data_IF_038613015561
#
_entry.id   IF_038613015561
#
_cell.length_a   1.000
_cell.length_b   1.000
_cell.length_c   1.000
_cell.angle_alpha   90.00
_cell.angle_beta   90.00
_cell.angle_gamma   90.00
#
_symmetry.space_group_name_H-M   'P 1'
#
loop_
_entity.id
_entity.type
_entity.pdbx_description
1 polymer ?
#
# COMPACT_ATOMS: atom_id res chain seq x y z
N UNK A 1 -1.18 -12.73 -35.56
CA UNK A 1 0.26 -12.66 -35.08
C UNK A 1 0.06 -11.47 -33.99
N UNK A 2 0.31 -11.68 -32.78
CA UNK A 2 1.02 -11.11 -31.77
C UNK A 2 2.52 -10.62 -31.79
N UNK A 3 3.05 -9.01 -32.59
CA UNK A 3 4.10 -8.64 -32.37
C UNK A 3 5.00 -8.75 -31.03
N UNK A 4 5.78 -9.46 -31.15
CA UNK A 4 6.74 -9.28 -29.58
C UNK A 4 7.24 -8.38 -29.26
N UNK A 5 6.45 -7.59 -28.26
CA UNK A 5 6.90 -6.24 -27.60
C UNK A 5 8.49 -6.53 -27.31
N UNK A 6 9.36 -5.54 -27.97
CA UNK A 6 11.14 -5.94 -28.14
C UNK A 6 10.59 -4.98 -26.70
N UNK A 7 11.06 -5.97 -25.32
CA UNK A 7 11.05 -5.02 -24.18
C UNK A 7 12.69 -4.47 -24.33
N UNK A 8 13.11 -3.07 -23.82
CA UNK A 8 14.26 -2.38 -23.85
C UNK A 8 14.52 -2.08 -22.35
N UNK A 9 15.69 -1.87 -22.05
CA UNK A 9 16.41 -1.28 -20.72
C UNK A 9 16.00 0.15 -21.17
N UNK A 10 16.28 1.01 -19.91
CA UNK A 10 16.41 2.45 -19.98
C UNK A 10 17.34 2.94 -20.56
N UNK A 11 17.20 4.17 -21.69
CA UNK A 11 18.01 4.52 -22.64
C UNK A 11 18.41 5.94 -21.45
N UNK A 12 19.88 6.33 -21.98
CA UNK A 12 20.02 7.86 -21.37
C UNK A 12 18.63 8.76 -21.52
N UNK A 13 18.59 9.02 -22.81
CA UNK A 13 17.28 10.19 -23.08
C UNK A 13 16.18 9.85 -22.43
N UNK A 14 15.52 8.84 -21.58
CA UNK A 14 14.63 8.27 -21.37
C UNK A 14 15.13 8.84 -19.32
N UNK A 15 16.24 8.57 -19.32
CA UNK A 15 16.82 9.38 -17.84
C UNK A 15 16.62 10.59 -17.82
N UNK A 16 17.04 11.27 -18.62
CA UNK A 16 16.58 12.56 -18.58
C UNK A 16 15.44 13.02 -18.65
N UNK A 17 14.28 12.25 -18.78
CA UNK A 17 13.22 12.51 -18.97
C UNK A 17 12.97 12.00 -17.60
N UNK A 18 13.16 11.31 -16.94
CA UNK A 18 12.32 10.99 -15.64
C UNK A 18 13.63 12.04 -15.01
N UNK A 19 14.50 12.39 -14.79
CA UNK A 19 15.15 13.78 -14.18
C UNK A 19 14.29 15.09 -14.19
N UNK A 20 13.22 15.27 -14.53
CA UNK A 20 12.39 16.14 -14.74
C UNK A 20 11.32 16.05 -14.44
N UNK A 21 11.24 15.13 -13.56
CA UNK A 21 9.75 14.34 -12.40
C UNK A 21 10.69 15.27 -11.21
N UNK A 22 9.40 15.77 -10.79
CA UNK A 22 9.66 16.30 -9.43
C UNK A 22 9.45 15.52 -8.00
N UNK A 23 8.61 14.65 -7.86
CA UNK A 23 8.64 12.92 -6.83
C UNK A 23 8.88 12.14 -7.62
N UNK A 24 9.40 11.29 -7.00
CA UNK A 24 9.49 9.66 -6.93
C UNK A 24 9.01 8.97 -5.79
N UNK A 25 8.11 8.10 -6.16
CA UNK A 25 7.26 7.10 -5.39
C UNK A 25 8.24 5.70 -5.62
N UNK A 26 8.41 5.85 -4.46
CA UNK A 26 9.74 4.24 -4.51
C UNK A 26 9.05 3.11 -3.41
N UNK A 27 8.84 1.81 -4.17
CA UNK A 27 8.44 0.83 -3.67
C UNK A 27 9.93 0.63 -2.66
N UNK A 28 9.52 -0.65 -1.68
CA UNK A 28 10.89 -0.59 -0.86
C UNK A 28 10.89 -2.12 -0.30
N UNK A 29 10.75 -3.22 -0.22
CA UNK A 29 10.97 -4.55 -0.61
C UNK A 29 11.06 -5.05 -2.46
N UNK A 30 12.00 -5.47 -2.64
CA UNK A 30 12.27 -5.82 -3.98
C UNK A 30 12.92 -4.48 -5.03
N UNK A 31 12.62 -3.72 -4.23
CA UNK A 31 13.33 -2.24 -4.94
C UNK A 31 14.28 -1.51 -4.15
N UNK A 32 14.72 -1.14 -3.23
CA UNK A 32 15.33 -0.62 -2.39
C UNK A 32 16.32 -1.19 -1.41
N UNK A 33 15.77 -2.66 -1.48
CA UNK A 33 16.46 -3.59 -0.15
C UNK A 33 15.92 -4.48 -0.68
N UNK A 34 15.84 -5.77 0.00
CA UNK A 34 15.50 -7.21 -0.25
C UNK A 34 15.65 -7.66 1.61
N UNK A 35 14.28 -8.29 2.41
CA UNK A 35 14.16 -8.61 3.39
C UNK A 35 15.02 -7.54 4.37
N UNK A 36 15.94 -7.90 4.70
CA UNK A 36 17.05 -7.04 5.71
C UNK A 36 18.36 -6.62 4.88
N UNK A 37 18.11 -7.20 3.64
CA UNK A 37 19.76 -6.87 2.76
C UNK A 37 19.89 -5.04 1.86
N UNK A 38 19.71 -4.02 2.14
CA UNK A 38 20.19 -3.27 1.72
C UNK A 38 21.05 -3.43 0.32
N UNK A 39 20.29 -2.69 -0.95
CA UNK A 39 20.80 -2.66 -2.65
C UNK A 39 22.18 -1.91 -2.24
N UNK A 40 23.48 -2.20 -3.12
CA UNK A 40 24.42 -1.11 -2.95
C UNK A 40 24.16 -0.09 -3.30
N UNK A 41 23.44 0.09 -4.47
CA UNK A 41 23.06 1.17 -5.47
C UNK A 41 22.26 2.02 -4.92
N UNK A 42 21.26 1.71 -3.88
CA UNK A 42 20.23 2.68 -2.99
C UNK A 42 20.36 3.94 -2.52
N UNK A 43 21.79 3.81 -1.21
CA UNK A 43 21.80 5.09 -1.40
C UNK A 43 22.74 6.14 -2.31
N UNK A 44 23.84 5.52 -3.44
CA UNK A 44 24.07 6.31 -4.23
C UNK A 44 23.04 6.66 -5.06
N UNK A 45 21.88 6.32 -5.27
CA UNK A 45 20.90 6.28 -6.16
C UNK A 45 19.75 7.61 -5.59
N UNK A 46 19.46 7.66 -4.03
CA UNK A 46 19.37 8.58 -3.39
C UNK A 46 19.90 9.55 -3.18
N UNK A 47 21.10 9.86 -3.15
CA UNK A 47 22.30 10.97 -3.44
C UNK A 47 21.79 11.91 -4.80
N UNK A 48 22.03 11.20 -6.01
CA UNK A 48 21.28 11.31 -7.43
C UNK A 48 20.25 12.20 -7.32
N UNK A 49 18.88 11.62 -6.88
CA UNK A 49 17.75 12.37 -6.19
C UNK A 49 17.93 13.88 -5.78
N UNK A 50 18.56 13.78 -4.69
CA UNK A 50 18.58 15.03 -4.24
C UNK A 50 19.46 15.93 -4.64
N UNK A 51 20.97 15.61 -5.66
CA UNK A 51 21.31 16.72 -6.67
C UNK A 51 20.59 17.10 -7.81
N UNK A 52 19.68 15.90 -7.77
CA UNK A 52 18.84 16.89 -8.86
C UNK A 52 17.65 17.38 -8.68
N UNK A 53 17.78 17.93 -7.30
CA UNK A 53 16.55 18.80 -6.70
C UNK A 53 15.56 18.19 -6.61
N UNK A 54 15.29 16.55 -6.60
CA UNK A 54 14.00 16.08 -7.02
C UNK A 54 13.46 15.57 -5.54
N UNK A 55 12.18 15.51 -5.25
CA UNK A 55 12.08 14.80 -4.05
C UNK A 55 11.62 13.07 -4.40
N UNK A 56 12.04 12.72 -2.94
CA UNK A 56 11.23 10.84 -2.87
C UNK A 56 10.33 10.84 -1.96
N UNK A 57 9.19 9.76 -1.96
CA UNK A 57 8.35 8.92 -0.72
C UNK A 57 8.62 7.64 -1.28
N UNK A 58 9.03 6.84 -0.23
CA UNK A 58 8.92 5.67 -0.03
C UNK A 58 7.51 5.21 0.49
N UNK A 59 6.62 4.39 -0.99
CA UNK A 59 5.39 4.07 -0.40
C UNK A 59 5.30 2.70 0.14
N UNK A 60 4.44 1.94 0.79
CA UNK A 60 4.02 0.99 1.27
C UNK A 60 3.08 0.51 0.82
N UNK A 61 2.32 -0.90 0.83
CA UNK A 61 1.02 -1.21 0.73
C UNK A 61 1.42 -1.72 1.72
N UNK A 62 1.92 -2.49 3.03
CA UNK A 62 1.96 -2.80 4.19
C UNK A 62 1.84 -1.58 5.51
N UNK A 63 0.16 -1.75 6.25
CA UNK A 63 -0.21 -0.72 6.91
C UNK A 63 0.20 -1.58 8.13
N UNK A 64 0.88 -2.24 8.19
CA UNK A 64 0.98 -3.57 9.85
C UNK A 64 1.87 -2.45 11.14
N UNK A 65 2.34 -1.91 10.53
CA UNK A 65 3.27 -1.12 11.36
C UNK A 65 3.26 0.60 11.20
N UNK A 66 4.01 0.99 12.17
CA UNK A 66 3.79 2.44 12.36
C UNK A 66 4.45 3.27 11.01
N UNK A 67 4.52 4.66 10.83
CA UNK A 67 5.58 5.12 10.02
C UNK A 67 6.94 5.03 10.53
N UNK A 68 6.79 5.65 11.85
CA UNK A 68 7.83 5.73 12.85
C UNK A 68 9.20 4.69 12.81
N UNK A 69 8.21 3.10 13.27
CA UNK A 69 8.79 1.96 12.45
C UNK A 69 9.79 2.05 11.24
N UNK A 70 8.81 2.05 9.92
CA UNK A 70 9.75 2.41 8.76
C UNK A 70 11.02 3.52 8.62
N UNK A 71 11.03 4.35 9.23
CA UNK A 71 11.90 5.46 9.33
C UNK A 71 12.83 4.75 10.03
N UNK A 72 12.41 4.38 11.32
CA UNK A 72 13.85 3.74 12.47
C UNK A 72 14.22 2.61 11.35
N UNK A 73 13.44 1.64 10.70
CA UNK A 73 13.81 0.80 10.10
C UNK A 73 15.48 1.00 8.82
N UNK A 74 14.01 1.81 7.71
CA UNK A 74 15.90 2.92 6.51
C UNK A 74 16.46 2.98 7.55
N UNK A 75 16.82 4.21 8.56
CA UNK A 75 17.91 4.47 8.76
C UNK A 75 18.82 3.60 9.58
N UNK A 76 18.19 2.09 10.34
CA UNK A 76 19.11 1.30 10.84
C UNK A 76 19.83 0.69 9.56
N UNK A 77 19.34 0.72 8.50
CA UNK A 77 19.78 -0.21 7.16
C UNK A 77 21.03 1.11 6.45
N UNK A 78 21.09 2.20 7.04
CA UNK A 78 21.87 2.76 6.19
C UNK A 78 20.44 4.08 5.34
N UNK A 79 19.83 3.86 4.80
CA UNK A 79 19.09 4.85 4.23
C UNK A 79 18.47 6.14 4.38
N UNK A 80 18.70 7.06 4.47
CA UNK A 80 18.28 8.99 4.76
C UNK A 80 16.65 9.26 4.45
N UNK A 81 16.22 8.37 5.48
CA UNK A 81 14.54 9.05 5.60
C UNK A 81 14.31 9.77 6.84
N UNK A 82 13.38 10.54 6.73
CA UNK A 82 12.44 11.20 7.99
C UNK A 82 10.97 10.95 7.50
N UNK A 83 9.81 10.64 9.00
CA UNK A 83 8.52 10.76 8.51
C UNK A 83 7.98 11.41 7.24
N UNK A 84 8.23 12.39 7.02
CA UNK A 84 8.00 13.07 5.34
C UNK A 84 8.84 12.01 3.98
N UNK A 85 9.14 11.43 3.87
CA UNK A 85 9.51 10.39 3.49
C UNK A 85 9.06 9.24 3.10
N UNK A 86 8.30 9.04 4.25
CA UNK A 86 7.26 7.69 3.93
C UNK A 86 5.84 7.62 3.93
N UNK A 87 5.25 7.01 3.39
CA UNK A 87 3.82 6.91 2.99
C UNK A 87 3.18 5.61 2.61
N UNK A 88 2.10 4.90 3.67
CA UNK A 88 1.87 3.86 4.00
C UNK A 88 0.29 3.91 3.22
N UNK A 89 -0.65 2.62 2.26
CA UNK A 89 -1.50 2.62 2.28
C UNK A 89 -2.87 2.46 3.60
N UNK A 90 -1.91 2.74 4.79
CA UNK A 90 -2.84 2.82 6.16
C UNK A 90 -3.13 4.88 5.68
N UNK A 91 -2.41 5.88 5.47
CA UNK A 91 -2.45 7.17 4.94
C UNK A 91 -3.80 7.43 4.02
N UNK A 92 -3.47 6.50 3.14
CA UNK A 92 -4.07 6.49 2.14
C UNK A 92 -5.73 6.58 2.30
N UNK A 93 -5.79 5.52 3.00
CA UNK A 93 -7.50 5.61 3.92
C UNK A 93 -7.96 6.16 4.91
N UNK A 94 -7.18 6.71 5.72
CA UNK A 94 -7.33 7.65 6.54
C UNK A 94 -7.41 8.84 6.24
N UNK A 95 -6.75 9.81 4.96
CA UNK A 95 -7.39 10.89 4.20
C UNK A 95 -8.52 10.87 3.72
N UNK A 96 -8.94 9.34 3.34
CA UNK A 96 -10.17 8.86 2.71
C UNK A 96 -11.42 8.89 4.33
N UNK A 97 -10.85 8.60 5.38
CA UNK A 97 -11.81 8.46 6.06
C UNK A 97 -11.90 9.93 7.27
N UNK A 98 -11.14 10.51 7.12
CA UNK A 98 -11.20 11.86 7.63
C UNK A 98 -11.79 12.91 6.97
N UNK A 99 -11.66 13.14 5.39
CA UNK A 99 -12.17 13.44 4.36
C UNK A 99 -13.68 13.24 4.12
N UNK A 100 -13.70 12.07 3.97
CA UNK A 100 -15.32 11.59 2.84
C UNK A 100 -16.13 10.96 3.73
N UNK A 101 -15.81 10.47 4.66
CA UNK A 101 -16.08 9.91 6.37
C UNK A 101 -15.92 10.48 7.77
N UNK A 102 -16.13 11.55 7.78
CA UNK A 102 -15.71 12.45 9.40
C UNK A 102 -16.47 12.36 10.04
N UNK A 103 -16.08 11.26 11.38
CA UNK A 103 -16.35 10.99 12.35
C UNK A 103 -17.43 9.61 12.84
N UNK A 104 -17.32 9.48 11.23
CA UNK A 104 -17.79 7.82 11.23
C UNK A 104 -16.93 6.68 12.28
N UNK A 105 -17.62 5.84 12.80
CA UNK A 105 -16.97 4.75 13.95
C UNK A 105 -16.57 3.42 12.65
N UNK A 106 -15.19 2.62 12.73
CA UNK A 106 -14.51 2.06 12.29
C UNK A 106 -14.55 0.50 12.73
N UNK A 107 -14.75 -0.12 12.20
CA UNK A 107 -14.02 -1.39 12.81
C UNK A 107 -12.90 -1.94 11.98
N UNK A 108 -12.19 -2.10 12.85
CA UNK A 108 -10.80 -2.04 11.97
C UNK A 108 -10.61 -3.89 12.93
N UNK A 109 -10.29 -4.37 11.30
CA UNK A 109 -9.87 -5.74 11.60
C UNK A 109 -7.91 -5.41 11.43
N UNK A 110 -7.30 -5.15 12.34
CA UNK A 110 -5.84 -4.56 12.10
C UNK A 110 -4.91 -4.99 13.49
N UNK A 111 -3.79 -4.80 12.92
CA UNK A 111 -3.31 -4.67 14.01
C UNK A 111 -2.85 -3.25 15.22
N UNK A 112 -2.27 -3.67 16.86
CA UNK A 112 -2.64 -2.67 17.28
C UNK A 112 -1.53 -1.28 17.21
N UNK A 113 -0.76 -1.40 16.39
CA UNK A 113 -0.14 -0.67 15.53
C UNK A 113 -0.80 0.33 14.76
N UNK A 114 -1.56 0.01 13.93
CA UNK A 114 -2.69 0.24 12.74
C UNK A 114 -3.92 1.20 13.88
N UNK A 115 -4.07 0.22 14.37
CA UNK A 115 -5.23 1.01 15.73
C UNK A 115 -5.17 2.37 16.27
N UNK A 116 -3.37 2.37 16.82
CA UNK A 116 -2.68 3.48 17.13
C UNK A 116 -2.95 4.66 16.00
N UNK A 117 -2.39 4.24 14.67
CA UNK A 117 -2.52 5.12 13.71
C UNK A 117 -4.33 5.64 13.67
N UNK A 118 -4.88 4.80 13.68
CA UNK A 118 -6.42 5.48 13.56
C UNK A 118 -6.84 6.43 14.78
N UNK A 119 -6.55 6.02 15.55
CA UNK A 119 -6.46 6.75 16.71
C UNK A 119 -5.94 8.00 16.58
N UNK A 120 -4.69 8.33 16.24
CA UNK A 120 -3.88 9.32 16.25
C UNK A 120 -4.46 10.68 15.16
N UNK A 121 -4.88 9.82 13.81
CA UNK A 121 -5.47 10.82 12.87
C UNK A 121 -7.24 11.34 12.99
N UNK A 122 -7.71 10.84 14.90
CA UNK A 122 -9.23 11.23 15.18
C UNK A 122 -10.28 10.28 14.52
N UNK A 123 -9.80 9.45 14.33
CA UNK A 123 -10.56 7.91 13.56
C UNK A 123 -11.52 7.23 14.76
N UNK A 124 -12.65 7.87 14.87
CA UNK A 124 -13.23 6.48 16.23
C UNK A 124 -13.23 5.20 15.93
N UNK A 125 -12.84 4.61 16.70
CA UNK A 125 -12.47 3.10 16.70
C UNK A 125 -14.12 2.47 17.60
N UNK A 126 -14.56 1.52 16.95
CA UNK A 126 -15.83 1.05 16.91
C UNK A 126 -15.20 -0.48 18.42
N UNK A 127 -14.10 -0.55 17.88
CA UNK A 127 -13.40 -1.70 18.98
C UNK A 127 -12.54 -0.90 20.08
N UNK A 128 -12.88 -0.02 20.48
CA UNK A 128 -12.75 0.96 21.83
C UNK A 128 -13.85 0.73 22.33
N UNK A 129 -15.37 0.37 22.22
CA UNK A 129 -16.48 0.51 22.66
C UNK A 129 -16.63 -0.96 23.52
N UNK A 130 -15.95 -0.92 24.49
CA UNK A 130 -16.68 -2.33 25.02
C UNK A 130 -17.54 -2.30 25.67
N UNK A 131 -18.95 -3.30 25.59
CA UNK A 131 -17.96 -4.94 26.31
C UNK A 131 -17.56 -5.71 25.41
N UNK A 132 -16.75 -7.00 25.51
CA UNK A 132 -15.72 -8.00 24.73
C UNK A 132 -17.51 -8.63 24.06
N UNK A 133 -17.35 -8.58 22.37
CA UNK A 133 -17.69 -9.19 21.96
C UNK A 133 -18.03 -10.41 21.73
N UNK A 134 -19.09 -11.16 22.66
CA UNK A 134 -18.69 -12.61 23.29
C UNK A 134 -19.46 -13.59 21.42
N UNK A 135 -19.26 -14.58 21.40
CA UNK A 135 -19.50 -15.16 20.31
C UNK A 135 -20.66 -15.84 20.83
N UNK A 136 -21.44 -15.59 22.25
CA UNK A 136 -22.16 -16.25 23.04
C UNK A 136 -23.88 -15.52 21.87
N UNK A 137 -24.32 -15.90 20.85
CA UNK A 137 -25.13 -15.48 20.15
C UNK A 137 -26.56 -14.96 20.61
N UNK A 138 -26.52 -15.10 22.10
CA UNK A 138 -27.88 -14.94 23.08
C UNK A 138 -28.00 -12.82 23.54
N UNK A 139 -26.16 -12.88 23.27
CA UNK A 139 -26.03 -11.39 24.00
C UNK A 139 -25.76 -10.10 22.63
N UNK A 140 -26.25 -10.63 21.64
CA UNK A 140 -25.95 -9.38 20.43
C UNK A 140 -26.91 -8.92 20.46
N UNK A 141 -26.47 -7.58 20.34
CA UNK A 141 -27.45 -6.20 19.61
C UNK A 141 -28.46 -6.44 18.50
N UNK A 142 -29.41 -6.53 18.58
CA UNK A 142 -30.48 -6.48 17.21
C UNK A 142 -29.06 -5.55 16.20
N UNK A 143 -28.82 -6.58 14.87
CA UNK A 143 -27.97 -6.07 14.19
C UNK A 143 -28.39 -4.56 13.34
N UNK A 144 -29.67 -4.39 13.11
CA UNK A 144 -29.92 -2.69 12.81
C UNK A 144 -29.16 -1.87 13.67
N UNK A 145 -29.11 -2.11 15.21
CA UNK A 145 -28.72 -1.34 16.02
C UNK A 145 -27.15 -1.19 16.19
N UNK A 146 -26.42 -2.50 15.97
CA UNK A 146 -24.58 -2.65 15.39
C UNK A 146 -24.28 -1.48 14.44
N UNK A 147 -24.58 -1.25 13.20
CA UNK A 147 -24.35 -0.95 12.04
C UNK A 147 -24.84 0.36 11.99
N UNK A 148 -25.72 0.60 12.69
CA UNK A 148 -25.89 2.23 13.06
C UNK A 148 -25.02 2.96 13.89
N UNK A 149 -24.26 2.05 15.20
CA UNK A 149 -22.70 2.87 15.60
C UNK A 149 -21.77 2.58 14.76
N UNK A 150 -21.47 1.48 13.88
CA UNK A 150 -20.47 0.97 13.35
C UNK A 150 -20.34 0.65 11.60
N UNK A 151 -20.87 1.76 10.68
CA UNK A 151 -21.48 1.78 9.31
C UNK A 151 -19.98 1.34 8.44
N UNK A 152 -18.48 1.16 9.44
CA UNK A 152 -17.70 0.90 8.50
C UNK A 152 -16.97 -0.09 9.01
N UNK A 153 -16.26 -1.62 8.10
CA UNK A 153 -15.44 -1.86 8.48
C UNK A 153 -14.09 -1.75 7.65
N UNK A 154 -13.05 -1.82 7.98
CA UNK A 154 -11.65 -1.78 7.52
C UNK A 154 -10.98 -3.12 8.13
N UNK A 155 -10.39 -4.13 6.47
CA UNK A 155 -9.20 -4.73 6.94
C UNK A 155 -8.37 -4.85 6.25
N UNK A 156 -7.25 -5.18 7.33
CA UNK A 156 -5.52 -5.05 7.14
C UNK A 156 -4.62 -5.63 6.94
N UNK A 157 -3.67 -5.84 6.96
CA UNK A 157 -3.05 -6.94 7.22
C UNK A 157 -2.69 -6.86 8.93
N UNK A 158 -3.14 -8.01 9.13
CA UNK A 158 -3.17 -8.06 10.86
C UNK A 158 -3.01 -9.57 11.41
N UNK A 159 -1.74 -9.39 11.52
CA UNK A 159 -0.66 -10.63 12.20
C UNK A 159 -1.14 -11.00 13.42
N UNK A 160 -2.33 -10.46 14.07
CA UNK A 160 -2.81 -10.94 15.19
C UNK A 160 -4.71 -11.21 15.02
N UNK A 161 -4.96 -11.58 14.20
CA UNK A 161 -6.25 -11.78 13.43
C UNK A 161 -6.56 -12.97 14.50
N UNK A 162 -7.89 -12.81 14.66
CA UNK A 162 -8.42 -13.96 15.71
C UNK A 162 -9.80 -14.26 15.38
N UNK A 163 -10.85 -15.39 15.31
CA UNK A 163 -11.73 -15.58 14.65
C UNK A 163 -12.81 -14.38 15.13
N UNK A 164 -13.04 -14.44 16.38
CA UNK A 164 -13.58 -12.97 17.08
C UNK A 164 -13.78 -11.94 16.03
N UNK A 165 -12.33 -11.72 15.67
CA UNK A 165 -12.74 -9.71 14.98
C UNK A 165 -13.00 -10.20 13.34
N UNK A 166 -12.88 -11.31 13.12
CA UNK A 166 -13.38 -12.06 11.81
C UNK A 166 -14.96 -12.03 12.02
N UNK A 167 -15.59 -12.69 12.63
CA UNK A 167 -16.98 -12.65 13.16
C UNK A 167 -17.86 -11.57 13.09
N UNK A 168 -16.89 -10.34 13.96
CA UNK A 168 -17.98 -9.09 14.07
C UNK A 168 -17.81 -8.31 12.96
N UNK A 169 -16.31 -8.48 12.02
CA UNK A 169 -16.32 -7.98 10.54
C UNK A 169 -17.51 -8.18 9.77
N UNK A 170 -17.70 -9.77 9.66
CA UNK A 170 -18.71 -10.43 8.69
C UNK A 170 -20.52 -9.59 9.50
N UNK A 171 -20.58 -9.77 10.48
CA UNK A 171 -21.90 -9.58 11.40
C UNK A 171 -22.24 -8.10 10.67
N UNK A 172 -21.05 -7.33 10.80
CA UNK A 172 -21.56 -5.46 10.35
C UNK A 172 -21.65 -5.54 8.94
N UNK A 173 -21.35 -6.28 8.23
CA UNK A 173 -21.25 -6.18 6.42
C UNK A 173 -22.29 -6.86 6.23
N UNK A 174 -22.93 -8.09 6.67
CA UNK A 174 -24.48 -8.63 6.18
C UNK A 174 -25.13 -7.63 6.92
N UNK A 175 -25.57 -6.69 7.32
CA UNK A 175 -25.65 -5.92 8.01
C UNK A 175 -25.95 -4.63 7.51
N UNK A 176 -25.52 -4.73 6.73
CA UNK A 176 -25.29 -3.12 5.36
C UNK A 176 -24.15 -2.37 5.93
N UNK A 177 -22.82 -2.68 6.91
CA UNK A 177 -21.34 -1.61 7.11
C UNK A 177 -20.95 -2.10 5.40
N UNK A 178 -20.22 -0.41 5.04
CA UNK A 178 -19.45 -0.43 4.45
C UNK A 178 -17.72 -1.28 3.70
N UNK A 179 -17.36 -1.75 2.92
CA UNK A 179 -16.48 -2.62 3.50
C UNK A 179 -15.29 -2.07 2.34
N UNK A 180 -13.85 -1.34 3.68
CA UNK A 180 -12.87 -1.14 3.04
C UNK A 180 -11.33 -1.68 3.36
N UNK A 181 -10.18 -1.76 2.26
CA UNK A 181 -9.21 -2.56 3.06
C UNK A 181 -8.22 -1.54 2.28
N UNK A 182 -6.51 -1.57 3.64
CA UNK A 182 -5.78 -0.76 3.18
C UNK A 182 -5.00 -1.19 1.54
N UNK A 183 -5.21 -2.53 1.51
CA UNK A 183 -4.39 -3.76 0.21
C UNK A 183 -4.94 -4.55 -0.31
N UNK A 184 -4.83 -4.96 -1.47
CA UNK A 184 -5.10 -5.84 -1.64
C UNK A 184 -4.35 -7.22 -2.13
N UNK A 185 -3.42 -6.86 -1.16
CA UNK A 185 -2.05 -7.97 -1.22
C UNK A 185 -2.40 -9.45 -0.80
N UNK A 186 -2.11 -10.34 -0.91
CA UNK A 186 -2.44 -11.95 -0.86
C UNK A 186 -1.98 -12.53 0.12
N UNK A 187 -0.28 -12.05 -0.01
CA UNK A 187 0.91 -12.55 0.57
C UNK A 187 2.08 -11.42 0.94
N UNK A 188 2.31 -11.19 2.31
CA UNK A 188 3.62 -10.54 2.47
C UNK A 188 4.89 -11.60 3.06
N UNK A 189 5.85 -11.10 1.83
CA UNK A 189 6.60 -12.14 1.61
C UNK A 189 7.63 -11.59 3.14
N UNK A 190 8.36 -13.38 3.57
CA UNK A 190 9.17 -12.95 4.71
C UNK A 190 10.89 -14.13 4.79
N UNK A 191 11.03 -13.70 5.15
CA UNK A 191 12.60 -14.82 5.78
C UNK A 191 11.63 -16.40 5.37
N UNK A 192 12.04 -17.28 4.78
CA UNK A 192 11.60 -18.56 4.39
C UNK A 192 10.65 -18.59 3.76
N UNK A 193 9.91 -17.73 3.13
CA UNK A 193 8.63 -17.83 2.32
C UNK A 193 7.34 -16.38 2.29
N UNK A 194 6.15 -17.14 2.24
CA UNK A 194 4.75 -15.91 2.43
C UNK A 194 4.07 -16.23 3.91
N UNK A 195 3.41 -14.76 4.46
CA UNK A 195 2.61 -15.33 5.11
C UNK A 195 1.51 -14.73 4.75
N UNK A 196 0.36 -14.67 4.88
CA UNK A 196 -0.82 -14.30 4.79
C UNK A 196 -1.39 -12.82 4.88
N UNK A 197 -1.26 -11.96 3.75
CA UNK A 197 -2.09 -10.52 4.04
C UNK A 197 -2.84 -10.02 3.95
N UNK A 198 -3.46 -9.04 4.13
CA UNK A 198 -4.46 -8.10 3.63
C UNK A 198 -5.77 -8.60 2.83
N UNK A 199 -5.41 -9.33 1.57
CA UNK A 199 -5.62 -9.66 0.66
C UNK A 199 -6.86 -11.48 1.24
N UNK A 200 -6.14 -11.87 1.88
CA UNK A 200 -6.51 -13.14 2.07
C UNK A 200 -7.13 -12.64 3.25
N UNK A 201 -7.23 -11.87 4.41
CA UNK A 201 -8.35 -11.60 5.20
C UNK A 201 -9.56 -11.11 4.23
N UNK A 202 -9.56 -10.32 3.40
CA UNK A 202 -10.29 -9.60 2.61
C UNK A 202 -11.18 -10.72 2.08
N UNK A 203 -10.65 -12.09 1.68
CA UNK A 203 -11.08 -13.40 0.81
C UNK A 203 -12.24 -14.30 1.79
N UNK A 204 -11.41 -14.27 3.11
CA UNK A 204 -12.07 -14.86 4.37
C UNK A 204 -13.59 -14.17 4.15
N UNK A 205 -13.39 -12.96 4.42
CA UNK A 205 -14.27 -12.12 4.47
C UNK A 205 -15.64 -11.81 3.85
N UNK A 206 -14.90 -11.88 2.01
CA UNK A 206 -15.87 -11.73 1.17
C UNK A 206 -15.97 -13.29 0.70
N UNK A 207 -15.63 -14.08 0.88
CA UNK A 207 -16.59 -16.07 1.08
C UNK A 207 -17.79 -16.04 1.94
N UNK A 208 -17.21 -15.36 3.49
CA UNK A 208 -18.52 -15.52 4.15
C UNK A 208 -19.69 -14.35 3.69
N UNK A 209 -19.31 -13.66 3.50
CA UNK A 209 -20.18 -12.55 3.39
C UNK A 209 -20.59 -12.01 1.97
N UNK A 210 -20.04 -12.45 1.09
CA UNK A 210 -20.12 -12.16 -0.22
C UNK A 210 -20.17 -10.54 -0.48
N UNK A 211 -19.58 -10.05 0.61
CA UNK A 211 -19.37 -8.15 0.40
C UNK A 211 -17.68 -8.45 0.00
N UNK A 212 -17.22 -7.40 -1.27
CA UNK A 212 -16.01 -7.38 -1.90
C UNK A 212 -15.67 -5.32 -1.66
N UNK A 213 -14.43 -5.49 -0.53
CA UNK A 213 -13.60 -4.63 -0.42
C UNK A 213 -13.41 -3.59 -1.40
N UNK A 214 -13.17 -2.04 -0.88
CA UNK A 214 -12.89 -0.81 -1.89
C UNK A 214 -11.41 -0.95 -0.74
N UNK A 215 -10.29 -0.82 -1.99
CA UNK A 215 -8.93 -1.26 -1.47
C UNK A 215 -8.77 0.36 -2.10
N UNK A 216 -7.68 0.87 -0.61
CA UNK A 216 -6.56 2.29 -0.83
C UNK A 216 -5.30 1.99 -1.12
N UNK A 217 -4.80 0.99 -1.40
CA UNK A 217 -3.78 1.02 -1.35
C UNK A 217 -3.18 0.91 -3.48
N UNK A 218 -1.79 0.36 -3.47
CA UNK A 218 -1.44 0.40 -4.87
C UNK A 218 -2.02 -1.22 -5.32
N UNK A 219 -2.61 -0.96 -6.87
CA UNK A 219 -2.76 0.04 -7.79
C UNK A 219 -3.89 0.97 -7.65
N UNK A 220 -4.44 1.43 -6.63
CA UNK A 220 -5.68 2.05 -6.94
C UNK A 220 -5.61 3.27 -6.90
N UNK A 221 -6.43 3.85 -7.51
CA UNK A 221 -6.66 5.65 -8.17
C UNK A 221 -6.34 6.79 -6.46
N UNK A 222 -6.47 5.96 -5.48
CA UNK A 222 -6.42 6.69 -4.34
C UNK A 222 -5.36 7.01 -3.78
N UNK A 223 -4.27 5.62 -4.59
CA UNK A 223 -2.71 6.28 -3.70
C UNK A 223 -2.42 7.82 -4.42
N UNK A 224 -2.54 7.85 -6.06
CA UNK A 224 -2.33 9.07 -7.25
C UNK A 224 -3.47 10.33 -5.89
N UNK A 225 -4.16 10.26 -5.75
CA UNK A 225 -5.47 11.36 -5.24
C UNK A 225 -4.38 11.40 -3.54
N UNK A 226 -4.39 10.71 -3.06
CA UNK A 226 -3.72 11.10 -1.66
C UNK A 226 -2.24 11.90 -2.04
N UNK A 227 -1.37 11.20 -3.01
CA UNK A 227 0.10 11.74 -2.74
C UNK A 227 -0.54 13.44 -3.72
N UNK A 228 -1.30 13.55 -4.51
CA UNK A 228 -1.61 14.98 -5.15
C UNK A 228 -1.73 16.27 -4.18
N UNK A 229 -2.72 15.55 -3.37
CA UNK A 229 -3.25 16.14 -1.98
C UNK A 229 -2.34 16.57 -0.86
N UNK A 230 -1.08 15.57 -0.40
CA UNK A 230 -0.34 15.83 0.33
C UNK A 230 1.20 16.99 0.04
N UNK A 231 0.86 16.52 -1.91
CA UNK A 231 2.53 17.04 -2.21
C UNK A 231 2.30 18.06 -2.80
N UNK A 232 0.61 18.60 -3.38
CA UNK A 232 0.27 19.90 -4.38
C UNK A 232 0.94 19.31 -5.54
N UNK A 233 1.19 18.26 -6.18
CA UNK A 233 2.15 18.26 -7.16
C UNK A 233 1.07 17.20 -7.91
N UNK A 234 1.17 17.65 -9.40
CA UNK A 234 0.28 16.59 -10.21
C UNK A 234 1.00 15.53 -10.62
N UNK A 235 -0.05 14.47 -11.34
CA UNK A 235 0.35 13.01 -11.35
C UNK A 235 1.53 12.87 -12.46
N UNK A 236 1.47 14.10 -13.50
CA UNK A 236 2.39 14.55 -14.71
C UNK A 236 4.22 14.55 -14.27
N UNK A 237 3.75 15.00 -13.04
CA UNK A 237 5.29 15.41 -12.18
C UNK A 237 5.78 14.32 -11.34
N UNK A 238 5.21 13.28 -11.03
CA UNK A 238 5.39 11.91 -10.51
C UNK A 238 5.90 10.42 -11.45
N UNK A 239 6.54 10.13 -10.33
CA UNK A 239 7.27 8.58 -11.40
C UNK A 239 7.01 7.45 -9.95
N UNK A 240 6.49 6.17 -10.61
CA UNK A 240 6.46 5.28 -9.51
C UNK A 240 7.68 3.97 -9.83
N UNK A 241 8.46 3.73 -8.72
CA UNK A 241 9.11 2.91 -9.11
C UNK A 241 9.36 1.67 -7.95
N UNK A 242 8.74 0.49 -9.13
CA UNK A 242 9.07 -0.50 -8.05
C UNK A 242 9.23 -2.30 -8.80
N UNK A 243 9.21 -2.79 -8.18
CA UNK A 243 9.66 -4.68 -8.38
C UNK A 243 8.27 -5.37 -9.23
N UNK A 244 7.35 -4.82 -8.86
CA UNK A 244 5.67 -5.44 -9.17
C UNK A 244 5.02 -4.64 -10.12
N UNK A 245 4.59 -6.08 -11.39
CA UNK A 245 3.79 -5.45 -12.24
C UNK A 245 2.66 -5.45 -11.62
N UNK A 246 1.72 -5.69 -10.70
CA UNK A 246 0.39 -5.90 -10.45
C UNK A 246 -0.14 -4.81 -9.17
N UNK A 247 1.61 -4.44 -8.83
CA UNK A 247 0.65 -3.21 -7.59
C UNK A 247 1.94 -1.80 -8.69
N UNK A 248 2.86 -1.80 -8.58
CA UNK A 248 3.86 -0.80 -8.11
C UNK A 248 3.37 -0.16 -10.16
N UNK A 249 3.69 -0.65 -11.34
CA UNK A 249 3.58 -0.80 -12.01
C UNK A 249 2.27 -0.61 -12.71
N UNK A 250 1.49 -1.29 -12.39
CA UNK A 250 -0.21 -1.46 -11.88
C UNK A 250 -0.70 0.22 -11.83
N UNK A 251 0.14 0.87 -10.85
CA UNK A 251 -0.08 1.90 -9.98
C UNK A 251 -0.38 2.76 -11.27
N UNK A 252 0.90 3.52 -12.05
CA UNK A 252 1.44 3.99 -13.31
C UNK A 252 0.60 3.65 -14.16
N UNK A 253 0.59 3.02 -14.89
CA UNK A 253 -0.13 1.89 -15.95
C UNK A 253 -1.70 2.66 -15.99
N UNK A 254 -2.38 2.48 -14.51
CA UNK A 254 -3.93 2.73 -14.82
C UNK A 254 -4.42 4.20 -14.00
N UNK A 255 -3.23 4.71 -14.17
CA UNK A 255 -3.68 6.33 -13.19
C UNK A 255 -2.82 7.20 -13.88
N UNK A 256 -2.23 6.92 -15.05
CA UNK A 256 -1.57 8.02 -16.20
C UNK A 256 -0.23 8.80 -15.73
N UNK A 257 0.05 8.33 -15.04
CA UNK A 257 1.60 8.38 -14.29
C UNK A 257 2.73 7.03 -14.90
N UNK A 258 3.59 8.07 -14.91
CA UNK A 258 4.92 7.27 -15.24
C UNK A 258 5.48 6.17 -14.17
N UNK A 259 5.76 5.00 -14.66
CA UNK A 259 6.47 4.28 -14.01
C UNK A 259 7.31 3.47 -14.33
N UNK A 260 8.57 2.84 -13.73
CA UNK A 260 9.37 2.32 -13.72
C UNK A 260 9.39 1.06 -12.86
N UNK A 261 9.54 -0.27 -13.65
CA UNK A 261 9.75 -1.43 -13.51
C UNK A 261 11.24 -1.57 -13.31
N UNK A 262 12.09 -1.94 -11.57
CA UNK A 262 13.22 -2.52 -11.90
C UNK A 262 13.26 -4.05 -11.73
N UNK A 263 14.04 -4.85 -12.37
CA UNK A 263 14.49 -6.04 -11.94
C UNK A 263 15.09 -6.76 -10.94
N UNK A 264 15.05 -5.79 -9.77
CA UNK A 264 15.78 -6.72 -8.74
C UNK A 264 14.96 -7.36 -7.44
N UNK A 265 13.82 -7.22 -7.40
CA UNK A 265 12.81 -8.25 -7.14
C UNK A 265 11.68 -9.04 -7.52
N UNK A 266 10.91 -9.04 -6.97
CA UNK A 266 9.37 -10.24 -7.70
C UNK A 266 9.36 -10.10 -9.34
N UNK A 267 9.08 -9.37 -10.20
CA UNK A 267 9.03 -9.39 -11.55
C UNK A 267 10.39 -9.12 -12.27
N UNK A 268 9.92 -10.37 -13.51
CA UNK A 268 11.14 -10.62 -14.26
C UNK A 268 10.86 -9.91 -15.85
N UNK A 269 11.64 -10.13 -16.41
CA UNK A 269 11.64 -9.43 -17.87
C UNK A 269 10.28 -10.49 -18.33
N UNK A 270 10.25 -12.40 -18.44
CA UNK A 270 9.69 -13.14 -18.85
C UNK A 270 8.07 -13.05 -18.14
N UNK A 271 7.52 -11.85 -16.93
CA UNK A 271 6.63 -11.84 -16.50
C UNK A 271 5.28 -11.00 -17.40
N UNK A 272 6.12 -9.92 -18.09
CA UNK A 272 5.49 -8.46 -19.02
C UNK A 272 5.03 -9.68 -20.05
N UNK A 273 5.70 -11.11 -20.68
CA UNK A 273 4.57 -11.34 -21.71
C UNK A 273 3.38 -11.89 -21.46
N UNK A 274 2.69 -12.47 -20.36
CA UNK A 274 1.92 -12.97 -19.42
C UNK A 274 0.92 -11.71 -19.38
N UNK A 275 1.56 -10.40 -18.72
CA UNK A 275 1.18 -9.83 -18.13
C UNK A 275 0.13 -8.48 -19.18
N UNK A 276 -1.02 -7.68 -18.69
CA UNK A 276 -1.98 -7.02 -19.22
C UNK A 276 -0.78 -5.80 -18.76
N UNK A 277 -0.31 -5.28 -17.92
CA UNK A 277 0.17 -4.16 -17.19
C UNK A 277 1.63 -4.01 -17.70
N UNK A 278 1.55 -2.77 -18.42
CA UNK A 278 3.26 -2.51 -18.95
C UNK A 278 3.96 -1.47 -18.16
N UNK A 279 5.34 -1.62 -17.73
CA UNK A 279 5.83 -0.06 -17.57
C UNK A 279 6.24 0.62 -18.85
N UNK A 280 6.67 2.12 -18.05
CA UNK A 280 6.66 2.93 -19.20
C UNK A 280 8.44 3.09 -19.19
N UNK A 281 9.34 2.32 -18.47
CA UNK A 281 10.71 2.24 -18.14
C UNK A 281 10.66 0.74 -17.53
N UNK A 282 11.98 0.31 -18.09
CA UNK A 282 12.99 -1.01 -17.25
C UNK A 282 14.12 -0.59 -17.04
N UNK A 283 14.25 -1.00 -15.76
CA UNK A 283 15.88 -0.86 -15.44
C UNK A 283 16.31 -2.24 -14.24
N UNK A 284 17.27 -2.67 -14.41
CA UNK A 284 18.21 -3.75 -13.99
C UNK A 284 17.54 -3.72 -12.00
N UNK A 285 18.21 -2.20 -11.79
CA UNK A 285 18.36 -1.87 -10.40
C UNK A 285 17.78 -0.54 -10.48
N UNK A 286 17.79 0.36 -8.86
CA UNK A 286 17.21 1.96 -9.30
C UNK A 286 18.69 2.60 -9.09
N UNK A 287 19.65 1.60 -9.20
CA UNK A 287 21.48 1.93 -10.02
C UNK A 287 21.55 2.79 -11.04
N UNK A 288 20.52 1.88 -12.31
CA UNK A 288 20.33 2.59 -13.80
C UNK A 288 19.67 3.85 -13.70
N UNK A 289 18.75 4.45 -12.75
CA UNK A 289 18.21 5.62 -12.72
C UNK A 289 19.23 6.87 -12.42
N UNK A 290 18.57 8.03 -13.00
CA UNK A 290 19.12 9.17 -13.46
C UNK A 290 21.04 9.57 -12.71
N UNK A 291 21.54 8.59 -14.68
CA UNK A 291 23.11 8.71 -14.19
C UNK A 291 23.29 9.37 -15.36
#
# INVERSE_FOLDING_TARGET
MAGTAVFHKITPEENERLAKKKLWILDMDGTVYLGNRLFPETVPFLARIKEHGVSYIFYTNNASRSKETYVKRLTDMGIPAGPENIMTSAETILGFLTHERPGQKVYLVGTDDLMREFRKAGVPLYNDDKPPFTTETEKLLPFAEEVRRCPIVVASFDTTVTYEKLDIACRLLRNGAEFFSTHPDFNCPVEGGFIPDSGAICAFITASTRKVPRYFGKPYKDVVISLEVVTGLSRDDMVVVGDRLYTDIALGAKNGMDSVLVLSGESAVADLAESDVRPAYIADTVGDLLR
#
